data_IF_798915199255
#
_entry.id   IF_798915199255
#
_cell.length_a   1.000
_cell.length_b   1.000
_cell.length_c   1.000
_cell.angle_alpha   90.00
_cell.angle_beta   90.00
_cell.angle_gamma   90.00
#
_symmetry.space_group_name_H-M   'P 1'
#
loop_
_entity.id
_entity.type
_entity.pdbx_description
1 polymer ?
#
# COMPACT_ATOMS: atom_id res chain seq x y z
N UNK A 1 -20.79 -3.58 40.64
CA UNK A 1 -22.08 -2.46 39.57
C UNK A 1 -22.13 -1.57 40.03
N UNK A 2 -21.81 -0.18 39.41
CA UNK A 2 -22.69 -0.35 38.27
C UNK A 2 -21.83 0.93 38.26
N UNK A 3 -21.34 1.62 36.44
CA UNK A 3 -21.11 3.07 36.16
C UNK A 3 -22.13 3.15 35.23
N UNK A 4 -22.95 4.58 35.34
CA UNK A 4 -24.20 4.88 35.08
C UNK A 4 -24.39 5.24 33.07
N UNK A 5 -25.09 5.01 32.88
CA UNK A 5 -25.55 5.64 31.75
C UNK A 5 -25.84 6.71 30.64
N UNK A 6 -25.46 7.03 29.08
CA UNK A 6 -26.01 7.12 28.21
C UNK A 6 -26.12 8.61 28.54
N UNK A 7 -25.72 9.81 27.30
CA UNK A 7 -26.28 9.95 25.77
C UNK A 7 -25.18 10.64 24.99
N UNK A 8 -25.48 10.34 23.52
CA UNK A 8 -24.75 11.15 22.45
C UNK A 8 -25.82 12.35 22.56
N UNK A 9 -25.16 13.65 22.35
CA UNK A 9 -25.58 14.80 21.60
C UNK A 9 -25.95 15.41 20.44
N UNK A 10 -27.04 14.76 19.64
CA UNK A 10 -27.52 14.61 18.43
C UNK A 10 -27.84 16.21 17.92
N UNK A 11 -27.15 16.95 17.84
CA UNK A 11 -27.53 18.00 16.95
C UNK A 11 -28.13 17.95 15.64
N UNK A 12 -29.41 18.25 15.37
CA UNK A 12 -29.99 18.79 14.29
C UNK A 12 -30.13 20.26 14.04
N UNK A 13 -29.63 20.10 12.83
CA UNK A 13 -30.40 21.47 12.22
C UNK A 13 -30.45 21.31 10.92
N UNK A 14 -32.03 22.20 10.10
CA UNK A 14 -32.24 21.79 8.80
C UNK A 14 -34.15 22.59 9.27
N UNK A 15 -34.28 23.52 8.36
CA UNK A 15 -34.94 23.40 7.14
C UNK A 15 -33.62 24.92 6.52
N UNK A 16 -34.30 25.65 4.96
CA UNK A 16 -35.37 25.84 4.37
C UNK A 16 -34.84 25.81 2.70
N UNK A 17 -35.66 26.11 1.98
CA UNK A 17 -36.48 26.14 0.76
C UNK A 17 -35.69 27.33 -0.35
N UNK A 18 -35.28 27.50 -1.63
CA UNK A 18 -36.16 27.54 -2.66
C UNK A 18 -35.40 27.39 -3.65
N UNK A 19 -36.95 26.85 -4.63
CA UNK A 19 -36.26 26.69 -5.91
C UNK A 19 -36.81 27.93 -6.70
N UNK A 20 -35.84 28.16 -7.86
CA UNK A 20 -36.07 27.26 -9.36
C UNK A 20 -35.12 27.65 -10.13
N UNK A 21 -34.89 27.34 -11.72
CA UNK A 21 -33.39 27.25 -12.58
C UNK A 21 -33.43 28.44 -13.61
N UNK A 22 -32.15 28.55 -13.84
CA UNK A 22 -31.36 29.29 -15.18
C UNK A 22 -30.11 28.47 -15.45
N UNK A 23 -29.83 28.06 -16.70
CA UNK A 23 -29.04 27.66 -17.35
C UNK A 23 -27.79 28.30 -17.23
N UNK A 24 -26.40 28.19 -16.83
CA UNK A 24 -24.98 28.95 -17.62
C UNK A 24 -24.22 27.62 -17.15
N UNK A 25 -23.35 27.49 -18.15
CA UNK A 25 -22.58 26.81 -18.52
C UNK A 25 -21.08 27.07 -18.02
N UNK A 26 -20.76 26.05 -16.93
CA UNK A 26 -19.33 26.45 -16.49
C UNK A 26 -18.38 25.59 -16.92
N UNK A 27 -17.40 24.92 -16.91
CA UNK A 27 -16.53 23.98 -17.17
C UNK A 27 -16.00 22.63 -16.17
N UNK A 28 -16.17 21.92 -17.09
CA UNK A 28 -14.98 20.32 -17.20
C UNK A 28 -15.11 19.95 -15.33
N UNK A 29 -16.24 19.56 -14.78
CA UNK A 29 -16.22 18.89 -13.39
C UNK A 29 -14.97 17.81 -13.19
N UNK A 30 -14.09 19.04 -12.74
CA UNK A 30 -12.89 18.36 -12.25
C UNK A 30 -12.95 17.16 -10.94
N UNK A 31 -13.45 16.19 -11.27
CA UNK A 31 -14.08 15.43 -10.03
C UNK A 31 -13.13 15.17 -8.97
N UNK A 32 -13.22 16.00 -8.05
CA UNK A 32 -12.65 15.57 -6.71
C UNK A 32 -11.96 14.92 -6.32
N UNK A 33 -12.63 13.65 -6.48
CA UNK A 33 -11.90 12.67 -6.39
C UNK A 33 -10.25 12.21 -6.07
N UNK A 34 -9.95 12.33 -4.83
CA UNK A 34 -8.93 12.47 -4.60
C UNK A 34 -7.86 11.23 -5.12
N UNK A 35 -7.15 11.68 -5.97
CA UNK A 35 -6.05 10.89 -6.82
C UNK A 35 -5.34 9.84 -6.33
N UNK A 36 -5.55 8.17 -6.29
CA UNK A 36 -5.29 8.01 -5.11
C UNK A 36 -3.97 8.20 -5.19
N UNK A 37 -3.13 8.27 -4.12
CA UNK A 37 -1.96 8.67 -3.66
C UNK A 37 -1.02 7.32 -4.16
N UNK A 38 0.06 7.40 -5.04
CA UNK A 38 0.78 6.18 -5.35
C UNK A 38 1.84 6.01 -4.03
N UNK A 39 1.42 6.08 -3.12
CA UNK A 39 2.19 6.06 -1.37
C UNK A 39 1.92 4.48 -1.07
N UNK A 40 2.96 4.02 -0.69
CA UNK A 40 2.71 2.43 -0.17
C UNK A 40 2.45 2.76 1.31
N UNK A 41 1.89 1.34 1.63
CA UNK A 41 1.74 1.35 2.69
C UNK A 41 2.87 1.19 4.00
N UNK A 42 2.60 1.84 5.23
CA UNK A 42 4.04 1.69 6.13
C UNK A 42 3.69 1.03 7.31
N UNK A 43 2.87 0.05 7.02
CA UNK A 43 2.42 -1.49 8.03
C UNK A 43 2.33 -2.22 7.40
N UNK A 44 3.17 -3.52 7.79
CA UNK A 44 2.97 -5.00 7.18
C UNK A 44 1.91 -5.00 6.08
N UNK A 45 1.79 -5.94 4.92
CA UNK A 45 0.59 -6.27 4.42
C UNK A 45 0.13 -6.87 5.08
N UNK A 46 -0.13 -7.88 5.69
CA UNK A 46 -1.20 -8.74 6.89
C UNK A 46 -1.50 -7.78 7.76
N UNK A 47 -0.89 -6.35 8.65
CA UNK A 47 -1.38 -5.43 9.05
C UNK A 47 -2.78 -4.48 8.68
N UNK A 48 -1.97 -4.62 7.25
CA UNK A 48 -2.72 -3.36 6.18
C UNK A 48 -4.01 -4.47 5.63
N UNK A 49 -3.98 -5.63 5.23
CA UNK A 49 -4.83 -6.13 5.08
C UNK A 49 -6.01 -6.45 6.36
N UNK A 50 -5.71 -6.81 7.52
CA UNK A 50 -6.08 -7.07 8.73
C UNK A 50 -6.59 -5.54 9.20
N UNK A 51 -6.53 -4.67 8.86
CA UNK A 51 -6.69 -3.41 8.83
C UNK A 51 -6.57 -3.06 10.86
N UNK A 52 -5.25 -3.92 10.71
CA UNK A 52 -4.41 -3.74 12.49
C UNK A 52 -3.33 -2.81 12.78
N UNK A 53 -3.11 -2.21 13.94
CA UNK A 53 -2.26 -1.25 14.21
C UNK A 53 -1.08 -2.24 13.81
N UNK A 54 0.28 -1.82 13.50
CA UNK A 54 1.76 -2.13 13.08
C UNK A 54 2.94 -1.33 13.56
N UNK A 55 3.49 -2.26 14.72
CA UNK A 55 4.76 -1.66 15.00
C UNK A 55 5.64 -1.43 14.52
N UNK A 56 5.66 -1.87 13.00
CA UNK A 56 6.78 -1.36 12.53
C UNK A 56 8.23 -2.30 12.33
N UNK A 57 8.04 -2.83 13.33
CA UNK A 57 9.51 -3.85 13.50
C UNK A 57 9.53 -5.00 12.23
N UNK A 58 10.50 -5.86 12.30
CA UNK A 58 10.52 -6.83 11.53
C UNK A 58 11.51 -8.09 11.46
N UNK A 59 10.77 -9.23 12.18
CA UNK A 59 9.03 -9.35 11.90
C UNK A 59 8.43 -7.87 13.04
N UNK A 60 6.96 -7.66 12.97
CA UNK A 60 6.40 -6.69 13.43
C UNK A 60 5.90 -7.47 14.52
N UNK A 61 5.68 -7.21 15.67
CA UNK A 61 4.87 -7.29 17.20
C UNK A 61 3.84 -8.64 17.44
N UNK A 62 2.95 -8.02 16.40
CA UNK A 62 1.73 -8.96 16.11
C UNK A 62 1.94 -9.68 14.85
N UNK A 63 2.64 -9.72 14.36
CA UNK A 63 3.03 -11.24 13.62
C UNK A 63 3.55 -12.12 14.09
N UNK A 64 4.61 -11.53 14.84
CA UNK A 64 5.36 -12.81 15.89
C UNK A 64 4.06 -13.32 16.52
N UNK A 65 3.85 -12.26 17.73
CA UNK A 65 2.41 -13.23 18.54
C UNK A 65 1.53 -14.16 17.81
N UNK A 66 1.10 -13.96 16.88
CA UNK A 66 0.26 -14.63 15.41
C UNK A 66 0.98 -16.45 15.28
N UNK A 67 2.47 -16.17 14.94
CA UNK A 67 3.54 -17.38 14.24
C UNK A 67 3.16 -16.81 12.63
N UNK A 68 3.15 -15.70 12.36
CA UNK A 68 3.08 -15.32 11.05
C UNK A 68 4.04 -14.32 10.68
N UNK A 69 5.05 -14.54 11.32
CA UNK A 69 6.46 -13.65 11.00
C UNK A 69 7.02 -14.01 9.44
N UNK A 70 7.10 -15.22 8.74
CA UNK A 70 7.12 -15.91 7.61
C UNK A 70 6.48 -14.50 6.36
N UNK A 71 5.25 -14.64 7.28
CA UNK A 71 3.83 -13.86 6.01
C UNK A 71 4.94 -12.24 6.68
N UNK A 72 5.24 -11.73 7.19
CA UNK A 72 5.57 -10.38 7.46
C UNK A 72 6.40 -9.14 6.88
N UNK A 73 5.12 -9.74 5.44
CA UNK A 73 6.44 -9.07 4.32
C UNK A 73 5.86 -7.21 4.45
N UNK A 74 6.69 -6.09 4.31
CA UNK A 74 6.59 -5.22 3.87
C UNK A 74 6.50 -4.72 2.33
N UNK A 75 5.97 -3.89 1.65
CA UNK A 75 5.56 -3.55 0.70
C UNK A 75 7.35 -2.34 0.16
N UNK A 76 7.91 -2.53 -1.00
CA UNK A 76 8.77 -1.26 -1.46
C UNK A 76 8.64 -1.32 -2.39
N UNK A 77 8.70 0.32 -2.65
CA UNK A 77 8.44 0.85 -4.07
C UNK A 77 9.41 0.52 -5.20
N UNK A 78 9.13 -0.26 -6.27
CA UNK A 78 9.84 -0.41 -7.28
C UNK A 78 10.33 0.17 -8.00
N UNK A 79 9.76 1.87 -8.26
CA UNK A 79 10.38 3.17 -8.85
C UNK A 79 11.64 3.55 -8.10
N UNK A 80 11.72 3.24 -6.89
CA UNK A 80 12.73 3.98 -6.17
C UNK A 80 13.98 2.63 -6.14
N UNK A 81 13.24 1.51 -5.94
CA UNK A 81 14.28 0.23 -6.04
C UNK A 81 15.09 0.51 -7.31
N UNK A 82 13.95 0.38 -8.35
CA UNK A 82 14.73 0.74 -9.61
C UNK A 82 15.73 1.87 -10.34
N UNK A 83 15.76 2.81 -9.00
CA UNK A 83 17.12 4.05 -9.58
C UNK A 83 18.47 2.83 -8.88
N UNK A 84 18.05 1.79 -9.07
CA UNK A 84 19.43 1.18 -8.61
C UNK A 84 19.66 0.70 -9.91
N UNK A 85 20.46 1.23 -11.19
CA UNK A 85 20.53 0.82 -12.48
C UNK A 85 22.01 -0.94 -12.31
N UNK A 86 22.63 -0.37 -11.24
CA UNK A 86 23.40 -0.78 -11.33
C UNK A 86 23.29 -2.43 -10.75
N UNK A 87 21.80 -3.03 -10.27
CA UNK A 87 21.43 -4.09 -9.70
C UNK A 87 21.34 -4.69 -11.27
N UNK A 88 20.38 -3.90 -12.18
CA UNK A 88 19.99 -4.23 -12.95
C UNK A 88 21.15 -4.61 -14.29
N UNK A 89 21.38 -3.96 -14.31
CA UNK A 89 23.31 -4.20 -15.24
C UNK A 89 23.79 -5.81 -14.61
N UNK A 90 24.03 -5.80 -13.17
CA UNK A 90 24.75 -6.60 -12.66
C UNK A 90 23.94 -8.19 -12.71
N UNK A 91 22.78 -8.11 -12.41
CA UNK A 91 21.55 -9.79 -13.06
C UNK A 91 21.92 -9.61 -14.14
N UNK A 92 21.79 -8.13 -15.53
CA UNK A 92 22.12 -8.80 -16.71
C UNK A 92 23.50 -9.67 -17.21
N UNK A 93 24.87 -9.35 -16.61
CA UNK A 93 26.29 -9.41 -16.61
C UNK A 93 25.98 -11.40 -15.80
N UNK A 94 25.65 -10.99 -14.66
CA UNK A 94 25.44 -12.97 -13.80
C UNK A 94 24.43 -13.55 -15.10
N UNK A 95 23.65 -13.35 -15.50
CA UNK A 95 22.75 -14.13 -16.80
C UNK A 95 23.67 -14.39 -17.73
N UNK A 96 24.18 -13.44 -17.88
CA UNK A 96 25.01 -14.30 -19.25
C UNK A 96 26.21 -15.33 -19.05
N UNK A 97 26.74 -14.48 -17.49
CA UNK A 97 28.30 -15.94 -16.71
C UNK A 97 27.17 -16.95 -17.26
N UNK A 98 26.26 -16.70 -16.12
CA UNK A 98 25.49 -18.74 -15.94
C UNK A 98 25.31 -19.22 -17.07
N UNK A 99 24.82 -18.47 -18.25
CA UNK A 99 24.80 -19.54 -19.82
C UNK A 99 26.01 -19.86 -20.36
N UNK A 100 27.47 -18.71 -20.79
CA UNK A 100 27.86 -19.60 -20.52
C UNK A 100 28.79 -20.88 -19.82
N UNK A 101 28.34 -20.73 -18.80
CA UNK A 101 29.09 -22.02 -17.77
C UNK A 101 27.99 -23.21 -18.29
N UNK A 102 26.78 -22.78 -18.40
CA UNK A 102 26.27 -23.92 -18.78
C UNK A 102 26.46 -24.73 -20.37
N UNK A 103 26.61 -23.83 -20.75
CA UNK A 103 27.34 -24.67 -22.00
C UNK A 103 28.90 -25.22 -22.13
N UNK A 104 29.72 -24.99 -21.12
CA UNK A 104 30.90 -25.75 -21.00
C UNK A 104 30.80 -26.62 -20.39
N UNK A 105 29.69 -26.89 -19.14
CA UNK A 105 29.11 -28.14 -18.36
C UNK A 105 28.51 -29.20 -19.26
N UNK A 106 27.97 -28.97 -20.33
CA UNK A 106 26.98 -29.41 -21.23
C UNK A 106 27.94 -30.09 -22.38
N UNK A 107 28.99 -29.49 -22.34
CA UNK A 107 30.33 -29.99 -23.54
C UNK A 107 31.13 -30.61 -22.95
N UNK A 108 31.26 -30.83 -21.34
CA UNK A 108 31.94 -31.64 -20.83
C UNK A 108 31.79 -32.66 -19.89
N UNK A 109 30.72 -33.15 -20.75
CA UNK A 109 29.15 -34.24 -20.01
C UNK A 109 29.02 -35.26 -21.20
#
# INVERSE_FOLDING_TARGET
>A
MAPSRVTPARSQKSPSDTADPASSSTPAEMDHRKRRRNRLSVSCVNCHQSKRMCDRKRPCSRCVQLGLTGLCIYEVDEKAAASGTQGHEENLRLRKRIAELESVVRELK
#
